data_IF_709750061802
#
_entry.id   IF_709750061802
#
_cell.length_a   1.000
_cell.length_b   1.000
_cell.length_c   1.000
_cell.angle_alpha   90.00
_cell.angle_beta   90.00
_cell.angle_gamma   90.00
#
_symmetry.space_group_name_H-M   'P 1'
#
loop_
_entity.id
_entity.type
_entity.pdbx_description
1 polymer ?
#
# COMPACT_ATOMS: atom_id res chain seq x y z
N UNK A 1 5.99 17.18 8.28
CA UNK A 1 4.92 17.03 7.95
C UNK A 1 4.56 15.75 8.47
N UNK A 2 3.49 15.17 8.88
CA UNK A 2 3.13 13.94 9.21
C UNK A 2 2.79 12.91 8.00
N UNK A 3 3.10 12.04 7.90
CA UNK A 3 2.57 11.02 6.78
C UNK A 3 1.44 10.24 7.31
N UNK A 4 0.92 9.81 5.98
CA UNK A 4 -0.38 9.22 6.21
C UNK A 4 -0.34 7.97 6.79
N UNK A 5 -1.23 7.52 7.77
CA UNK A 5 -1.38 6.33 8.73
C UNK A 5 -2.21 5.82 8.01
N UNK A 6 -2.54 4.53 8.33
CA UNK A 6 -3.49 3.38 7.97
C UNK A 6 -4.46 3.71 8.22
N UNK A 7 -4.87 4.56 9.45
CA UNK A 7 -6.15 5.13 9.39
C UNK A 7 -6.67 6.19 8.59
N UNK A 8 -5.41 6.85 8.16
CA UNK A 8 -5.68 8.25 7.20
C UNK A 8 -6.48 7.20 6.06
N UNK A 9 -5.63 6.33 5.44
CA UNK A 9 -6.46 5.52 4.44
C UNK A 9 -7.59 4.77 4.48
N UNK A 10 -8.13 4.25 5.60
CA UNK A 10 -9.13 3.85 6.12
C UNK A 10 -10.12 4.98 5.52
N UNK A 11 -10.19 6.09 6.18
CA UNK A 11 -10.75 7.05 6.31
C UNK A 11 -11.14 7.87 4.74
N UNK A 12 -10.07 7.47 4.15
CA UNK A 12 -10.10 8.71 2.50
C UNK A 12 -9.25 7.74 2.04
N UNK A 13 -9.82 6.53 0.94
CA UNK A 13 -9.12 5.57 0.14
C UNK A 13 -8.77 6.44 -1.25
N UNK A 14 -9.51 7.44 -1.26
CA UNK A 14 -9.35 8.15 -2.65
C UNK A 14 -8.47 9.16 -2.35
N UNK A 15 -7.71 9.81 -3.54
CA UNK A 15 -6.66 10.64 -3.10
C UNK A 15 -5.27 10.35 -2.69
N UNK A 16 -5.42 9.10 -2.58
CA UNK A 16 -3.84 8.56 -1.83
C UNK A 16 -2.76 8.28 -2.71
N UNK A 17 -1.33 8.59 -2.68
CA UNK A 17 -0.62 8.87 -4.03
C UNK A 17 0.24 7.80 -3.77
N UNK A 18 1.16 7.30 -4.78
CA UNK A 18 1.87 5.85 -4.69
C UNK A 18 2.44 6.17 -3.37
N UNK A 19 3.69 7.43 -3.18
CA UNK A 19 4.61 7.23 -1.91
C UNK A 19 3.83 6.84 -0.83
N UNK A 20 2.89 7.32 -0.61
CA UNK A 20 2.01 7.42 0.85
C UNK A 20 1.53 5.88 0.78
N UNK A 21 0.84 5.30 -0.14
CA UNK A 21 0.77 3.95 0.08
C UNK A 21 1.87 2.91 0.73
N UNK A 22 3.07 3.12 -0.06
CA UNK A 22 4.59 2.75 0.06
C UNK A 22 4.29 2.87 1.45
N UNK A 23 4.54 4.06 2.16
CA UNK A 23 5.01 4.44 3.22
C UNK A 23 4.42 3.12 3.86
N UNK A 24 3.14 3.67 3.81
CA UNK A 24 1.94 2.80 4.83
C UNK A 24 2.64 1.38 5.12
N UNK A 25 2.86 0.73 4.04
CA UNK A 25 2.93 -0.55 3.64
C UNK A 25 3.93 -0.88 4.79
N UNK A 26 5.57 -0.40 4.04
CA UNK A 26 6.67 -0.05 4.47
C UNK A 26 6.44 -0.18 6.55
N UNK A 27 5.82 0.64 6.97
CA UNK A 27 5.17 1.26 8.34
C UNK A 27 4.57 0.12 8.99
N UNK A 28 4.12 -0.77 8.58
CA UNK A 28 3.50 -2.07 8.70
C UNK A 28 4.30 -3.43 8.58
N UNK A 29 5.17 -3.46 7.96
CA UNK A 29 6.41 -4.31 8.09
C UNK A 29 6.12 -4.91 6.38
N UNK A 30 5.80 -4.66 5.45
CA UNK A 30 6.02 -5.21 4.11
C UNK A 30 7.10 -4.62 3.66
N UNK A 31 8.41 -5.47 2.81
CA UNK A 31 8.68 -5.17 2.07
C UNK A 31 8.56 -4.81 0.63
N UNK A 32 9.16 -3.45 0.21
CA UNK A 32 8.77 -2.96 -0.57
C UNK A 32 9.73 -2.89 -2.18
N UNK A 33 9.52 -3.17 -2.98
CA UNK A 33 10.54 -3.19 -4.36
C UNK A 33 9.93 -2.85 -5.73
N UNK A 34 10.65 -2.29 -6.27
CA UNK A 34 10.30 -2.37 -8.05
C UNK A 34 10.32 -3.61 -8.39
N UNK A 35 8.64 -3.86 -9.04
CA UNK A 35 8.84 -5.24 -8.87
C UNK A 35 8.92 -5.03 -10.66
N UNK A 36 7.96 -5.29 -11.21
CA UNK A 36 8.15 -5.59 -12.75
C UNK A 36 8.11 -3.96 -13.58
N UNK A 37 8.16 -3.71 -14.62
CA UNK A 37 8.15 -2.37 -15.13
C UNK A 37 7.20 -1.60 -14.96
N UNK A 38 5.99 -2.38 -14.81
CA UNK A 38 4.30 -1.45 -14.56
C UNK A 38 4.29 -1.00 -13.04
N UNK A 39 5.16 -1.98 -11.99
CA UNK A 39 4.70 -1.41 -10.89
C UNK A 39 5.49 -1.70 -9.25
N UNK A 40 5.18 -2.16 -8.08
CA UNK A 40 6.18 -2.34 -7.42
C UNK A 40 5.09 -3.59 -6.29
N UNK A 41 5.93 -4.61 -5.52
CA UNK A 41 5.73 -5.74 -5.04
C UNK A 41 6.15 -5.23 -4.15
N UNK A 42 4.76 -6.06 -2.76
CA UNK A 42 4.81 -5.46 -1.46
C UNK A 42 4.46 -6.82 -0.54
N UNK A 43 5.75 -7.11 -0.05
CA UNK A 43 5.40 -8.67 0.50
C UNK A 43 5.71 -8.40 2.32
N UNK A 44 4.85 -9.56 3.11
CA UNK A 44 5.09 -9.61 4.44
C UNK A 44 4.34 -11.10 4.63
N UNK A 45 5.76 -11.96 5.15
CA UNK A 45 5.54 -13.05 5.08
C UNK A 45 4.69 -14.13 4.18
N UNK A 46 3.70 -14.65 4.11
CA UNK A 46 2.70 -15.31 3.10
C UNK A 46 2.04 -14.14 1.78
N UNK A 47 2.43 -13.02 2.52
CA UNK A 47 1.55 -12.04 1.60
C UNK A 47 2.16 -11.35 0.49
N UNK A 48 1.40 -11.26 -0.41
CA UNK A 48 2.19 -10.77 -1.73
C UNK A 48 1.27 -9.59 -2.19
N UNK A 49 1.40 -8.50 -2.60
CA UNK A 49 0.24 -7.66 -3.14
C UNK A 49 1.23 -6.76 -4.10
N UNK A 50 0.80 -6.42 -5.38
CA UNK A 50 1.28 -5.91 -6.29
C UNK A 50 0.49 -4.86 -6.87
N UNK A 51 1.22 -3.30 -6.82
CA UNK A 51 0.30 -2.11 -6.71
C UNK A 51 1.05 -1.82 -8.08
N UNK A 52 0.28 -1.49 -8.87
CA UNK A 52 0.68 -0.73 -10.61
C UNK A 52 1.14 0.45 -10.45
N UNK A 53 1.92 0.79 -11.30
CA UNK A 53 2.27 2.19 -11.08
C UNK A 53 2.20 3.83 -12.36
N UNK A 54 0.64 3.32 -12.59
CA UNK A 54 0.43 4.17 -13.89
C UNK A 54 -0.08 5.91 -12.92
N UNK A 55 -0.40 5.83 -11.96
CA UNK A 55 -0.72 7.36 -11.80
C UNK A 55 0.09 7.61 -10.43
N UNK A 56 0.09 9.12 -10.74
CA UNK A 56 0.74 9.62 -8.67
C UNK A 56 -0.27 9.41 -8.10
N UNK A 57 -2.15 9.01 -8.16
CA UNK A 57 -2.84 8.55 -7.23
C UNK A 57 -3.07 7.22 -7.28
N UNK A 58 -3.28 5.97 -6.54
CA UNK A 58 -3.43 4.71 -6.34
C UNK A 58 -4.87 4.85 -6.77
N UNK A 59 -5.31 3.83 -6.83
CA UNK A 59 -6.81 3.55 -7.12
C UNK A 59 -7.23 3.02 -6.32
N UNK A 60 -8.03 3.40 -5.67
CA UNK A 60 -9.05 2.96 -4.15
C UNK A 60 -9.32 1.67 -4.51
N UNK A 61 -9.51 1.26 -5.29
CA UNK A 61 -9.47 -0.63 -5.26
C UNK A 61 -8.04 -1.02 -4.47
N UNK A 62 -6.74 -0.38 -5.16
CA UNK A 62 -5.78 -1.31 -4.57
C UNK A 62 -5.60 -0.41 -3.37
N UNK A 63 -5.97 0.70 -2.65
CA UNK A 63 -5.74 1.32 -1.67
C UNK A 63 -6.39 0.47 -0.34
N UNK A 64 -7.97 0.45 -0.98
CA UNK A 64 -8.09 -1.08 -0.22
C UNK A 64 -7.61 -2.62 -0.11
N UNK A 65 -7.39 -3.01 -0.93
CA UNK A 65 -6.88 -4.09 -0.90
C UNK A 65 -5.26 -3.95 -0.06
N UNK A 66 -4.59 -3.02 -0.31
CA UNK A 66 -3.23 -2.96 1.21
C UNK A 66 -4.04 -2.74 2.27
N UNK A 67 -4.78 -1.89 2.82
CA UNK A 67 -5.77 -1.95 3.87
C UNK A 67 -6.24 -3.20 4.70
N UNK A 68 -6.65 -4.30 3.35
CA UNK A 68 -7.29 -5.20 4.21
C UNK A 68 -6.05 -6.12 4.31
N UNK A 69 -4.81 -6.17 3.52
CA UNK A 69 -3.83 -6.99 3.78
C UNK A 69 -3.29 -6.94 4.84
N UNK A 70 -2.80 -5.59 5.25
CA UNK A 70 -2.42 -5.35 6.34
C UNK A 70 -3.02 -5.19 7.62
N UNK A 71 -4.19 -5.38 7.85
CA UNK A 71 -5.70 -6.04 8.50
C UNK A 71 -5.29 -7.53 9.26
N UNK A 72 -5.02 -8.15 8.16
CA UNK A 72 -5.77 -9.87 7.91
C UNK A 72 -3.55 -10.37 8.33
N UNK A 73 -2.95 -9.73 9.30
CA UNK A 73 -1.65 -9.89 9.62
C UNK A 73 -2.04 -10.63 10.46
N UNK A 74 -2.43 -11.25 11.75
CA UNK A 74 -2.27 -11.85 12.57
C UNK A 74 -2.30 -12.93 12.93
N UNK A 75 -1.49 -13.36 13.29
CA UNK A 75 -1.77 -14.01 13.45
C UNK A 75 -2.20 -14.52 13.94
#
# INVERSE_FOLDING_TARGET
>A
MPRKTLADLERNPKGVRLDELLAVLRDHGFAVRAGTRHGYIAMRGGQTLTIPRHRKVVLPVYVRQAIRFIKEEQT
#
